data_IF_754225796957
#
_entry.id   IF_754225796957
#
_cell.length_a   1.000
_cell.length_b   1.000
_cell.length_c   1.000
_cell.angle_alpha   90.00
_cell.angle_beta   90.00
_cell.angle_gamma   90.00
#
_symmetry.space_group_name_H-M   'P 1'
#
loop_
_entity.id
_entity.type
_entity.pdbx_description
1 polymer ?
#
# COMPACT_ATOMS: atom_id res chain seq x y z
N UNK A 1 10.15 2.46 -22.86
CA UNK A 1 11.22 2.25 -21.85
C UNK A 1 11.62 1.58 -21.34
N UNK A 2 13.12 1.25 -21.40
CA UNK A 2 14.40 0.64 -21.19
C UNK A 2 14.15 0.30 -19.12
N UNK A 3 14.36 -0.51 -18.51
CA UNK A 3 14.19 -0.64 -16.94
C UNK A 3 15.43 -0.84 -16.69
N UNK A 4 15.68 0.29 -15.77
CA UNK A 4 17.26 -0.10 -15.09
C UNK A 4 17.16 -1.32 -14.55
N UNK A 5 18.94 -2.39 -14.57
CA UNK A 5 18.68 -3.34 -14.13
C UNK A 5 18.63 -3.69 -12.67
N UNK A 6 18.46 -2.31 -11.72
CA UNK A 6 18.34 -2.53 -10.19
C UNK A 6 16.60 -2.38 -10.16
N UNK A 7 16.24 -1.80 -10.69
CA UNK A 7 14.37 -1.81 -10.59
C UNK A 7 13.60 -3.22 -10.99
N UNK A 8 14.45 -3.97 -11.81
CA UNK A 8 14.27 -5.77 -12.29
C UNK A 8 14.67 -6.47 -10.84
N UNK A 9 15.70 -5.99 -10.17
CA UNK A 9 16.50 -7.05 -9.44
C UNK A 9 15.38 -6.69 -8.51
N UNK A 10 15.17 -5.79 -7.96
CA UNK A 10 14.65 -5.25 -6.69
C UNK A 10 13.19 -5.72 -6.48
N UNK A 11 12.40 -6.01 -7.64
CA UNK A 11 11.34 -6.78 -8.23
C UNK A 11 11.61 -8.12 -7.86
N UNK A 12 12.21 -8.97 -8.95
CA UNK A 12 12.53 -10.05 -8.60
C UNK A 12 13.35 -10.58 -6.40
N UNK A 13 13.64 -9.78 -6.43
CA UNK A 13 14.15 -9.84 -4.93
C UNK A 13 12.89 -9.74 -3.85
N UNK A 14 12.19 -8.86 -3.92
CA UNK A 14 10.93 -9.01 -3.46
C UNK A 14 9.68 -9.97 -3.50
N UNK A 15 10.02 -10.68 -4.75
CA UNK A 15 8.81 -11.70 -5.18
C UNK A 15 9.68 -13.09 -4.46
N UNK A 16 11.01 -13.03 -4.59
CA UNK A 16 11.09 -14.53 -3.60
C UNK A 16 11.49 -14.34 -2.20
N UNK A 17 11.53 -13.14 -1.90
CA UNK A 17 11.51 -12.84 -0.14
C UNK A 17 9.88 -12.86 0.32
N UNK A 18 9.02 -12.61 -0.44
CA UNK A 18 7.73 -12.56 -0.07
C UNK A 18 7.52 -14.48 -0.29
N UNK A 19 8.17 -14.89 -1.49
CA UNK A 19 7.63 -16.38 -1.42
C UNK A 19 8.17 -17.29 -0.60
N UNK A 20 9.22 -16.92 -0.05
CA UNK A 20 9.74 -17.44 1.23
C UNK A 20 9.29 -17.66 2.47
N UNK A 21 8.84 -16.03 3.00
CA UNK A 21 8.04 -15.64 4.04
C UNK A 21 7.01 -16.30 4.20
N UNK A 22 6.00 -16.69 2.66
CA UNK A 22 4.90 -17.36 2.81
C UNK A 22 5.02 -19.08 2.92
N UNK A 23 5.93 -19.38 2.38
CA UNK A 23 6.04 -20.80 2.75
C UNK A 23 6.44 -21.18 4.17
N UNK A 24 7.57 -20.24 4.90
CA UNK A 24 7.60 -20.17 6.20
C UNK A 24 6.65 -20.30 6.84
N UNK A 25 5.59 -18.59 6.75
CA UNK A 25 4.54 -19.27 7.20
C UNK A 25 3.75 -20.05 7.68
N UNK A 26 3.68 -20.08 6.24
CA UNK A 26 2.61 -21.33 6.31
C UNK A 26 2.84 -22.76 6.91
N UNK A 27 4.46 -23.29 6.88
CA UNK A 27 4.70 -24.40 7.85
C UNK A 27 4.60 -24.05 9.11
N UNK A 28 4.80 -22.71 9.76
CA UNK A 28 4.71 -22.21 10.71
C UNK A 28 3.47 -22.35 11.43
N UNK A 29 2.55 -21.94 11.13
CA UNK A 29 0.76 -22.43 10.90
C UNK A 29 0.28 -23.28 11.16
N UNK A 30 0.83 -23.87 10.36
CA UNK A 30 0.53 -25.58 10.29
C UNK A 30 1.03 -26.42 11.87
N UNK A 31 2.06 -26.39 11.80
CA UNK A 31 2.86 -26.35 13.14
C UNK A 31 1.93 -26.03 14.95
N UNK A 32 1.31 -24.72 14.36
CA UNK A 32 1.03 -23.84 15.66
C UNK A 32 -0.12 -24.47 15.71
N UNK A 33 -0.92 -24.90 14.48
CA UNK A 33 -2.45 -25.35 14.57
C UNK A 33 -2.31 -26.75 14.84
N UNK A 34 -1.30 -27.98 14.82
CA UNK A 34 -1.27 -28.73 15.18
C UNK A 34 -0.53 -29.10 16.96
N UNK A 35 0.14 -28.34 17.45
CA UNK A 35 0.38 -28.33 18.75
C UNK A 35 -0.71 -27.43 19.77
N UNK A 36 -2.03 -26.43 18.92
CA UNK A 36 -2.68 -26.32 19.44
C UNK A 36 -4.03 -27.42 19.36
N UNK A 37 -4.07 -27.94 18.50
CA UNK A 37 -5.36 -29.69 18.60
C UNK A 37 -4.75 -30.29 19.49
N UNK A 38 -3.10 -30.73 19.80
CA UNK A 38 -2.93 -31.07 20.91
C UNK A 38 -3.34 -31.02 22.21
N UNK A 39 -3.02 -30.03 22.39
CA UNK A 39 -2.83 -29.35 23.73
C UNK A 39 -4.01 -29.59 24.44
N UNK A 40 -5.17 -28.86 23.31
CA UNK A 40 -6.24 -28.83 23.44
C UNK A 40 -7.26 -30.01 24.12
N UNK A 41 -6.67 -30.97 23.17
CA UNK A 41 -6.95 -32.60 23.70
C UNK A 41 -6.21 -32.97 25.25
N UNK A 42 -5.36 -32.35 26.00
CA UNK A 42 -4.48 -32.51 27.18
C UNK A 42 -5.08 -31.87 28.44
N UNK A 43 -4.82 -30.63 28.21
CA UNK A 43 -4.71 -29.55 28.81
C UNK A 43 -6.35 -28.54 28.67
N UNK A 44 -6.90 -28.30 29.79
CA UNK A 44 -8.05 -27.18 29.95
C UNK A 44 -7.25 -25.88 30.51
N UNK A 45 -6.19 -25.57 30.11
CA UNK A 45 -4.88 -24.71 30.57
C UNK A 45 -5.59 -23.67 29.87
N UNK A 46 -6.48 -22.42 30.03
CA UNK A 46 -6.96 -21.36 29.12
C UNK A 46 -6.10 -20.49 28.65
N UNK A 47 -4.39 -20.37 30.00
CA UNK A 47 -3.50 -19.67 29.22
C UNK A 47 -2.74 -19.47 28.30
N UNK A 48 -2.24 -21.40 28.53
CA UNK A 48 -1.07 -22.28 27.70
C UNK A 48 -2.29 -21.87 25.84
N UNK A 49 -3.90 -22.09 26.04
CA UNK A 49 -4.43 -22.45 24.64
C UNK A 49 -4.18 -20.94 24.24
N UNK A 50 -4.58 -20.04 24.78
CA UNK A 50 -4.63 -18.04 24.74
C UNK A 50 -3.48 -17.99 23.97
N UNK A 51 -2.50 -18.12 24.30
CA UNK A 51 -0.73 -17.78 23.88
C UNK A 51 -0.75 -18.17 22.44
N UNK A 52 -1.02 -19.93 22.58
CA UNK A 52 -0.54 -20.43 21.18
C UNK A 52 -1.68 -20.17 20.30
N UNK A 53 -2.75 -19.34 20.57
CA UNK A 53 -4.20 -19.20 19.60
C UNK A 53 -3.66 -17.72 18.99
N UNK A 54 -2.83 -16.86 19.92
CA UNK A 54 -2.29 -15.53 19.53
C UNK A 54 -1.71 -15.68 18.08
N UNK A 55 -0.56 -16.44 18.76
CA UNK A 55 0.38 -16.76 17.58
C UNK A 55 -0.09 -17.61 16.49
N UNK A 56 -1.02 -18.58 16.14
CA UNK A 56 -1.40 -18.86 15.26
C UNK A 56 -2.19 -17.83 14.28
N UNK A 57 -2.80 -16.78 15.14
CA UNK A 57 -3.32 -15.73 14.55
C UNK A 57 -2.42 -14.92 13.81
N UNK A 58 -1.56 -14.03 14.36
CA UNK A 58 -0.23 -13.76 14.20
C UNK A 58 0.47 -14.31 12.85
N UNK A 59 0.38 -15.66 12.56
CA UNK A 59 1.35 -16.58 11.56
C UNK A 59 0.33 -16.14 10.36
N UNK A 60 -1.07 -16.68 10.62
CA UNK A 60 -1.92 -16.43 9.57
C UNK A 60 -2.29 -15.15 9.40
N UNK A 61 -1.85 -14.17 9.68
CA UNK A 61 -2.18 -12.84 9.14
C UNK A 61 -0.86 -12.55 8.12
N UNK A 62 0.27 -13.26 8.54
CA UNK A 62 1.81 -13.04 7.54
C UNK A 62 1.69 -14.11 6.35
N UNK A 63 1.09 -15.04 6.29
CA UNK A 63 0.61 -15.91 5.54
C UNK A 63 -0.24 -14.73 4.35
N UNK A 64 -1.11 -14.42 4.93
CA UNK A 64 -2.03 -13.16 3.48
C UNK A 64 -1.17 -11.83 3.52
N UNK A 65 -0.54 -11.22 4.18
CA UNK A 65 0.17 -10.48 3.67
C UNK A 65 1.50 -11.26 2.47
N UNK A 66 1.79 -12.03 3.10
CA UNK A 66 3.22 -12.42 2.34
C UNK A 66 2.75 -13.20 0.76
N UNK A 67 1.03 -13.89 0.32
CA UNK A 67 0.98 -14.14 -0.63
C UNK A 67 0.04 -12.56 -1.32
N UNK A 68 -0.35 -11.52 -0.82
CA UNK A 68 -0.74 -10.73 -1.50
C UNK A 68 0.69 -9.96 -1.95
N UNK A 69 1.45 -9.50 -1.35
CA UNK A 69 3.07 -9.30 -2.00
C UNK A 69 3.77 -10.35 -2.99
N UNK A 70 3.18 -11.63 -2.89
CA UNK A 70 4.00 -12.13 -4.10
C UNK A 70 3.28 -12.06 -5.27
N UNK A 71 1.79 -11.97 -5.13
CA UNK A 71 0.92 -12.04 -6.21
C UNK A 71 0.57 -10.02 -6.20
N UNK A 72 1.16 -9.53 -6.16
CA UNK A 72 1.25 -8.32 -5.80
C UNK A 72 2.50 -7.19 -7.11
N UNK A 73 3.81 -8.39 -6.46
CA UNK A 73 5.32 -7.90 -7.04
C UNK A 73 5.43 -8.54 -8.51
N UNK A 74 4.19 -9.87 -8.24
CA UNK A 74 4.50 -10.41 -9.99
C UNK A 74 3.36 -9.59 -10.97
N UNK A 75 2.71 -9.09 -10.91
CA UNK A 75 1.53 -8.11 -11.29
C UNK A 75 2.77 -7.12 -12.05
N UNK A 76 3.87 -6.32 -11.45
CA UNK A 76 4.15 -5.26 -11.60
C UNK A 76 4.70 -5.33 -13.37
N UNK A 77 3.85 -5.08 -14.20
CA UNK A 77 4.54 -4.64 -15.41
C UNK A 77 4.58 -3.17 -15.25
N UNK A 78 4.77 -1.80 -16.18
CA UNK A 78 4.71 -1.21 -16.05
C UNK A 78 2.63 -0.11 -16.26
N UNK A 79 2.39 -1.60 -16.75
CA UNK A 79 0.56 -1.26 -16.88
C UNK A 79 -0.04 -1.02 -15.59
N UNK A 80 0.43 -1.38 -13.99
CA UNK A 80 -0.54 -1.21 -12.97
C UNK A 80 -0.14 0.04 -12.54
N UNK A 81 0.25 1.01 -12.38
CA UNK A 81 0.74 2.31 -12.10
C UNK A 81 -0.19 3.03 -13.21
N UNK A 82 -0.37 2.37 -14.24
CA UNK A 82 -1.05 3.19 -15.33
C UNK A 82 -2.08 2.70 -15.13
N UNK A 83 -2.77 1.52 -14.86
CA UNK A 83 -4.32 1.12 -14.12
C UNK A 83 -5.07 2.08 -13.29
N UNK A 84 -3.73 2.01 -12.23
CA UNK A 84 -4.11 2.85 -11.29
C UNK A 84 -4.67 4.10 -11.41
N UNK A 85 -3.40 4.85 -12.58
CA UNK A 85 -4.04 6.41 -13.14
C UNK A 85 -5.50 6.24 -13.68
N UNK A 86 -4.85 5.22 -14.14
CA UNK A 86 -6.51 5.33 -15.53
C UNK A 86 -7.73 5.03 -14.32
N UNK A 87 -7.99 4.58 -13.58
CA UNK A 87 -8.80 4.04 -12.16
C UNK A 87 -9.02 5.37 -11.47
N UNK A 88 -8.07 5.60 -10.92
CA UNK A 88 -8.41 7.00 -10.16
C UNK A 88 -8.65 8.23 -10.92
N UNK A 89 -8.30 8.23 -12.25
CA UNK A 89 -8.84 9.54 -13.10
C UNK A 89 -10.39 9.59 -13.10
N UNK A 90 -10.92 8.05 -13.99
CA UNK A 90 -12.47 7.38 -13.92
C UNK A 90 -12.91 8.17 -13.05
N UNK A 91 -12.65 7.39 -11.32
CA UNK A 91 -12.98 7.72 -10.06
C UNK A 91 -13.32 9.40 -10.26
N UNK A 92 -12.25 10.42 -10.16
CA UNK A 92 -12.28 11.39 -9.81
C UNK A 92 -13.13 12.47 -10.73
N UNK A 93 -12.99 11.62 -12.06
CA UNK A 93 -14.03 12.57 -13.19
C UNK A 93 -15.45 12.19 -12.62
N UNK A 94 -16.10 11.01 -12.17
CA UNK A 94 -16.96 10.59 -11.46
C UNK A 94 -17.52 11.67 -10.21
N UNK A 95 -16.41 12.05 -9.25
CA UNK A 95 -16.65 13.10 -8.41
C UNK A 95 -16.99 14.01 -9.04
N UNK A 96 -16.38 14.62 -10.08
CA UNK A 96 -16.72 16.19 -10.68
C UNK A 96 -18.06 16.30 -10.76
N UNK A 97 -18.39 15.10 -12.16
CA UNK A 97 -19.77 15.44 -12.21
C UNK A 97 -20.84 15.30 -11.06
N UNK A 98 -20.82 14.41 -10.02
CA UNK A 98 -21.25 14.62 -8.65
C UNK A 98 -21.38 15.96 -8.00
N UNK A 99 -19.92 16.53 -7.77
CA UNK A 99 -19.95 18.06 -7.63
C UNK A 99 -21.00 19.12 -8.73
N UNK A 100 -20.86 18.91 -10.16
CA UNK A 100 -21.32 20.11 -10.93
C UNK A 100 -22.81 19.34 -10.58
N UNK A 101 -23.40 18.18 -10.84
CA UNK A 101 -24.67 18.34 -10.98
C UNK A 101 -25.43 18.19 -9.61
N UNK A 102 -24.88 17.56 -8.60
CA UNK A 102 -25.71 17.36 -7.50
C UNK A 102 -25.30 18.36 -6.16
N UNK A 103 -24.47 19.00 -6.23
CA UNK A 103 -23.51 20.28 -5.83
C UNK A 103 -23.54 20.01 -4.12
N UNK A 104 -22.53 18.96 -4.21
CA UNK A 104 -22.05 18.00 -3.15
C UNK A 104 -21.52 18.72 -2.77
N UNK A 105 -21.37 19.57 -1.33
CA UNK A 105 -20.05 20.46 -0.44
C UNK A 105 -19.08 19.72 -0.12
N UNK A 106 -19.34 18.85 0.87
CA UNK A 106 -18.87 17.63 1.07
C UNK A 106 -17.09 17.28 0.34
N UNK A 107 -17.73 17.09 -1.04
CA UNK A 107 -16.85 16.57 -2.31
C UNK A 107 -15.88 17.49 -2.83
N UNK A 108 -16.94 18.94 -3.41
CA UNK A 108 -15.92 20.32 -3.43
C UNK A 108 -15.03 20.64 -2.35
N UNK A 109 -15.19 20.45 -1.38
CA UNK A 109 -14.22 20.63 -0.09
C UNK A 109 -12.91 20.13 -0.49
N UNK A 110 -13.34 18.36 -0.27
CA UNK A 110 -12.06 17.60 -0.74
C UNK A 110 -10.92 18.10 -2.36
N UNK A 111 -12.18 18.25 -3.49
CA UNK A 111 -11.36 18.43 -4.43
C UNK A 111 -10.79 19.76 -4.21
N UNK A 112 -10.77 20.79 -3.94
CA UNK A 112 -10.19 21.95 -3.60
C UNK A 112 -9.60 22.21 -2.72
N UNK A 113 -9.32 21.74 -1.38
CA UNK A 113 -8.20 21.35 -0.63
C UNK A 113 -7.24 20.58 -1.58
N UNK A 114 -7.33 19.62 -2.22
CA UNK A 114 -6.26 18.25 -2.91
C UNK A 114 -5.87 19.41 -4.04
N UNK A 115 -6.70 20.34 -5.01
CA UNK A 115 -6.35 21.00 -5.93
C UNK A 115 -5.40 22.29 -5.69
N UNK A 116 -5.92 22.77 -4.50
CA UNK A 116 -4.61 23.81 -3.72
C UNK A 116 -3.29 23.28 -3.41
N UNK A 117 -3.51 22.46 -2.73
CA UNK A 117 -2.08 21.40 -2.32
C UNK A 117 -1.19 21.51 -3.24
N UNK A 118 -1.38 20.36 -3.88
CA UNK A 118 -1.01 19.68 -4.82
C UNK A 118 -0.85 20.39 -6.36
N UNK A 119 -1.72 21.73 -6.61
CA UNK A 119 -1.04 22.97 -7.45
C UNK A 119 -1.57 22.20 -9.10
N UNK A 120 -3.00 21.55 -8.93
CA UNK A 120 -3.17 20.74 -10.14
C UNK A 120 -4.62 21.36 -10.21
N UNK A 121 -5.45 20.67 -11.18
CA UNK A 121 -6.92 20.93 -11.38
C UNK A 121 -7.49 19.73 -12.20
N UNK A 122 -8.23 19.54 -12.04
CA UNK A 122 -9.63 18.62 -12.50
C UNK A 122 -8.29 17.11 -12.08
N UNK A 123 -8.97 16.01 -12.80
CA UNK A 123 -8.54 14.21 -12.68
C UNK A 123 -7.51 14.60 -13.68
N UNK A 124 -7.31 14.59 -14.59
CA UNK A 124 -6.65 14.86 -16.03
C UNK A 124 -6.18 15.92 -16.44
N UNK A 125 -7.05 17.26 -16.19
CA UNK A 125 -6.65 18.54 -16.69
C UNK A 125 -8.11 19.57 -16.28
N UNK A 126 -7.69 20.60 -16.77
CA UNK A 126 -8.76 21.40 -16.72
C UNK A 126 -10.39 21.49 -17.13
N UNK A 127 -9.76 20.57 -18.39
CA UNK A 127 -11.18 19.93 -19.04
C UNK A 127 -12.37 19.62 -18.42
N UNK A 128 -11.94 18.57 -17.57
CA UNK A 128 -12.64 17.96 -17.07
C UNK A 128 -14.06 18.22 -16.35
N UNK A 129 -13.80 19.76 -15.61
CA UNK A 129 -14.98 20.74 -15.19
C UNK A 129 -15.57 21.25 -16.71
N UNK A 130 -17.13 21.62 -16.23
CA UNK A 130 -17.67 22.49 -17.25
C UNK A 130 -17.41 23.76 -16.88
N UNK A 131 -17.37 24.73 -15.73
CA UNK A 131 -16.50 25.83 -15.82
C UNK A 131 -14.91 25.89 -14.55
N UNK A 132 -14.34 25.76 -15.49
CA UNK A 132 -12.94 25.28 -14.43
C UNK A 132 -12.55 26.68 -13.57
N UNK A 133 -12.90 27.85 -14.39
CA UNK A 133 -12.45 28.71 -13.55
C UNK A 133 -12.94 28.59 -12.05
N UNK A 134 -14.36 28.50 -11.80
CA UNK A 134 -14.89 28.52 -10.42
C UNK A 134 -14.48 27.29 -9.72
N UNK A 135 -14.24 26.26 -10.61
CA UNK A 135 -13.56 24.88 -8.95
C UNK A 135 -11.94 24.83 -9.22
N UNK A 136 -11.36 25.10 -10.44
CA UNK A 136 -9.83 25.78 -10.38
C UNK A 136 -9.18 26.43 -9.65
N UNK A 137 -10.03 27.60 -9.32
CA UNK A 137 -9.38 28.75 -8.79
C UNK A 137 -9.45 28.89 -7.33
N UNK A 138 -8.88 29.72 -6.17
CA UNK A 138 -9.44 29.94 -4.85
C UNK A 138 -9.94 30.83 -5.14
N UNK A 139 -11.42 31.03 -4.27
CA UNK A 139 -12.21 32.13 -4.33
C UNK A 139 -11.75 33.56 -4.40
N UNK A 140 -11.00 33.73 -3.65
CA UNK A 140 -9.67 34.97 -2.94
C UNK A 140 -9.24 35.57 -4.26
N UNK A 141 -8.65 34.98 -5.38
CA UNK A 141 -8.36 35.17 -6.30
C UNK A 141 -8.91 35.75 -7.62
N UNK A 142 -9.54 36.46 -8.35
CA UNK A 142 -10.23 36.99 -9.38
C UNK A 142 -9.28 36.86 -10.65
N UNK A 143 -7.86 37.29 -10.63
CA UNK A 143 -7.02 36.55 -11.32
C UNK A 143 -6.42 35.98 -11.48
N UNK A 144 -7.02 34.92 -11.11
CA UNK A 144 -6.33 33.57 -11.46
C UNK A 144 -6.33 33.00 -12.53
N UNK A 145 -5.34 32.82 -13.11
CA UNK A 145 -4.89 31.81 -14.26
C UNK A 145 -5.30 30.38 -14.23
N UNK A 146 -6.33 29.22 -14.90
CA UNK A 146 -6.68 27.98 -14.83
C UNK A 146 -5.12 27.48 -14.81
N UNK A 147 -4.95 26.96 -13.98
CA UNK A 147 -3.58 25.60 -14.40
C UNK A 147 -3.89 25.01 -15.55
N UNK A 148 -3.42 25.31 -16.61
CA UNK A 148 -3.49 24.49 -18.43
C UNK A 148 -2.31 23.11 -18.00
N UNK A 149 -3.29 22.13 -18.35
CA UNK A 149 -2.60 20.62 -18.61
C UNK A 149 -2.26 20.32 -17.50
N UNK A 150 -1.91 20.18 -16.13
CA UNK A 150 -1.71 19.57 -14.68
C UNK A 150 -3.19 18.92 -14.56
N UNK A 151 -3.41 17.71 -14.93
CA UNK A 151 -4.70 17.21 -13.84
C UNK A 151 -3.82 16.60 -12.51
N UNK A 152 -4.83 16.26 -11.62
CA UNK A 152 -4.21 15.57 -10.14
C UNK A 152 -4.07 14.28 -10.45
N UNK A 153 -4.56 13.79 -10.55
CA UNK A 153 -4.36 12.31 -11.10
C UNK A 153 -2.68 12.26 -11.42
N UNK A 154 -2.04 13.02 -12.33
CA UNK A 154 -0.79 13.05 -12.83
C UNK A 154 0.15 13.80 -11.93
N UNK A 155 -0.34 14.32 -11.23
CA UNK A 155 0.74 14.91 -10.49
C UNK A 155 0.80 13.94 -9.18
N UNK A 156 -0.25 13.34 -8.50
CA UNK A 156 -0.16 12.24 -7.84
C UNK A 156 0.72 10.89 -8.22
N UNK A 157 0.61 10.81 -9.45
CA UNK A 157 1.03 10.04 -10.47
C UNK A 157 2.25 9.67 -10.69
N UNK A 158 3.05 10.89 -10.74
CA UNK A 158 4.38 11.47 -10.95
C UNK A 158 5.14 11.43 -9.15
N UNK A 159 4.24 12.02 -8.33
CA UNK A 159 4.79 11.84 -6.99
C UNK A 159 5.35 10.26 -6.55
N UNK A 160 4.29 9.53 -7.00
CA UNK A 160 4.23 7.90 -6.60
C UNK A 160 5.45 7.49 -7.46
N UNK A 161 5.31 7.62 -8.05
CA UNK A 161 6.46 7.76 -9.41
C UNK A 161 8.12 7.49 -8.58
N UNK A 162 8.39 8.85 -8.54
CA UNK A 162 9.01 9.36 -7.88
C UNK A 162 9.76 9.20 -6.80
N UNK A 163 8.88 8.86 -5.88
CA UNK A 163 8.95 8.28 -4.22
C UNK A 163 8.87 6.91 -3.56
N UNK A 164 8.47 5.90 -5.40
CA UNK A 164 8.65 4.38 -4.80
C UNK A 164 9.81 3.73 -4.35
N UNK A 165 10.75 4.05 -4.80
CA UNK A 165 11.99 3.43 -4.69
C UNK A 165 12.29 4.01 -3.28
N UNK A 166 12.26 5.28 -2.63
CA UNK A 166 12.37 5.15 -1.10
C UNK A 166 11.48 4.42 -0.61
N UNK A 167 10.11 4.54 -0.64
CA UNK A 167 9.45 3.83 -0.09
C UNK A 167 9.53 1.66 0.21
N UNK A 168 10.43 1.33 -1.61
CA UNK A 168 10.98 0.31 -1.40
C UNK A 168 11.86 -0.10 -0.52
N UNK A 169 13.01 0.89 -0.58
CA UNK A 169 14.50 0.74 0.45
C UNK A 169 13.94 1.51 2.03
N UNK A 170 12.66 1.50 2.45
CA UNK A 170 12.24 1.57 3.56
C UNK A 170 11.91 0.22 3.96
N UNK A 171 11.07 -0.16 3.46
CA UNK A 171 10.58 -1.86 3.80
C UNK A 171 11.62 -2.83 3.55
N UNK A 172 12.93 -2.51 2.39
CA UNK A 172 13.98 -3.75 2.90
C UNK A 172 14.41 -3.45 3.82
N UNK A 173 14.71 -2.11 4.96
CA UNK A 173 15.58 -2.42 5.93
C UNK A 173 14.74 -2.69 6.74
N UNK A 174 13.45 -2.56 7.20
CA UNK A 174 12.55 -3.12 7.86
C UNK A 174 12.52 -4.63 7.99
N UNK A 175 12.89 -5.03 7.17
CA UNK A 175 12.43 -6.47 6.67
C UNK A 175 14.36 -6.96 7.24
N UNK A 176 15.61 -6.16 6.81
CA UNK A 176 16.68 -6.75 7.51
C UNK A 176 16.59 -6.47 9.17
N UNK A 177 16.28 -5.51 9.71
CA UNK A 177 16.21 -5.21 10.77
C UNK A 177 14.82 -6.29 11.82
N UNK A 178 13.67 -6.65 11.26
CA UNK A 178 13.47 -8.03 11.62
C UNK A 178 13.79 -9.25 11.89
N UNK A 179 14.35 -9.31 10.74
CA UNK A 179 15.08 -11.19 10.15
C UNK A 179 16.45 -10.49 11.29
N UNK A 180 16.92 -9.90 11.85
CA UNK A 180 18.20 -9.13 13.05
C UNK A 180 17.49 -9.44 14.29
N UNK A 181 16.38 -9.09 14.88
CA UNK A 181 15.60 -9.13 15.75
C UNK A 181 15.43 -10.52 16.43
N UNK A 182 14.92 -11.22 15.05
CA UNK A 182 14.44 -12.36 15.13
C UNK A 182 15.73 -13.76 15.51
N UNK A 183 17.08 -13.12 14.79
CA UNK A 183 18.38 -14.09 15.64
C UNK A 183 18.65 -13.81 16.76
N UNK A 184 18.35 -12.61 16.84
CA UNK A 184 19.27 -12.18 18.67
C UNK A 184 17.76 -12.44 19.97
N UNK A 185 16.44 -12.91 19.24
CA UNK A 185 15.81 -13.64 20.24
C UNK A 185 15.80 -15.22 20.52
N UNK A 186 16.26 -15.10 19.58
CA UNK A 186 16.93 -16.92 19.07
C UNK A 186 18.27 -16.82 20.06
N UNK A 187 19.21 -16.52 19.54
CA UNK A 187 20.27 -16.70 20.58
C UNK A 187 20.24 -16.16 22.02
N UNK A 188 19.49 -15.55 22.70
CA UNK A 188 18.83 -15.10 24.19
C UNK A 188 18.30 -16.03 24.65
N UNK A 189 17.39 -17.09 23.65
CA UNK A 189 16.83 -17.88 24.56
C UNK A 189 17.41 -19.07 24.58
N UNK A 190 18.32 -19.35 23.32
CA UNK A 190 19.15 -20.18 23.98
C UNK A 190 20.39 -19.94 25.29
N UNK A 191 21.10 -18.65 25.23
CA UNK A 191 21.58 -18.61 26.84
C UNK A 191 20.60 -18.44 27.98
N UNK A 192 19.52 -18.93 28.04
CA UNK A 192 18.56 -18.82 29.16
C UNK A 192 17.96 -20.19 29.00
N UNK A 193 18.53 -21.45 28.37
CA UNK A 193 18.35 -22.58 29.26
C UNK A 193 19.24 -23.55 29.81
N UNK A 194 19.65 -22.65 30.71
CA UNK A 194 20.44 -23.43 31.62
C UNK A 194 20.21 -23.16 33.51
#
# INVERSE_FOLDING_TARGET
MELSCGEQCLRVLLVVCNLLVFIVSSVCAGFAAYILAKVKEVTDDNNAIVSITIILVVVLFTVVLSFFGCCGAWKLNTCMLKTVKDYASAYVKQLIYNVEVSGSVEAEGILRNLQEKLKCCGATGESDWQDPKTFCCPRNNPNCQVITGKGCVNVIYDYLKGHSVVAGILVLVLAVVEIGAIVAACCLAKNRSV
#
